data_IF_431034543686
#
_entry.id   IF_431034543686
#
_cell.length_a   1.000
_cell.length_b   1.000
_cell.length_c   1.000
_cell.angle_alpha   90.00
_cell.angle_beta   90.00
_cell.angle_gamma   90.00
#
_symmetry.space_group_name_H-M   'P 1'
#
loop_
_entity.id
_entity.type
_entity.pdbx_description
1 polymer ?
#
# COMPACT_ATOMS: atom_id res chain seq x y z
N UNK A 1 7.62 -7.70 15.26
CA UNK A 1 6.85 -6.52 15.75
C UNK A 1 6.77 -6.25 17.07
N UNK A 2 5.48 -7.64 17.20
CA UNK A 2 5.32 -7.79 18.74
C UNK A 2 6.06 -7.32 19.93
N UNK A 3 7.25 -8.39 19.52
CA UNK A 3 8.49 -8.60 20.79
C UNK A 3 8.84 -6.71 20.31
N UNK A 4 9.29 -6.30 19.89
CA UNK A 4 10.08 -4.80 19.62
C UNK A 4 8.77 -3.56 20.52
N UNK A 5 7.14 -3.94 20.28
CA UNK A 5 6.55 -2.99 21.02
C UNK A 5 6.19 -3.78 22.48
N UNK A 6 6.50 -5.14 22.74
CA UNK A 6 6.66 -5.89 24.14
C UNK A 6 7.65 -4.76 24.99
N UNK A 7 9.01 -5.06 23.80
CA UNK A 7 9.97 -4.14 24.66
C UNK A 7 10.13 -2.54 24.90
N UNK A 8 9.74 -1.70 24.45
CA UNK A 8 8.89 -0.41 24.63
C UNK A 8 7.82 -0.59 25.60
N UNK A 9 7.39 -1.40 25.78
CA UNK A 9 5.67 -0.82 27.20
C UNK A 9 6.79 -1.58 28.29
N UNK A 10 8.42 -2.33 28.04
CA UNK A 10 9.11 -2.37 29.44
C UNK A 10 9.85 -1.76 29.59
N UNK A 11 9.90 -0.45 28.63
CA UNK A 11 10.74 0.50 29.23
C UNK A 11 12.26 0.01 28.32
N UNK A 12 12.49 -1.25 27.96
CA UNK A 12 13.70 -1.55 26.87
C UNK A 12 14.05 -0.54 25.23
N UNK A 13 15.22 -0.64 24.81
CA UNK A 13 15.24 0.06 23.64
C UNK A 13 14.90 -2.00 23.08
N UNK A 14 14.08 -1.11 21.94
CA UNK A 14 13.15 -2.49 21.01
C UNK A 14 14.24 -2.69 20.24
N UNK A 15 15.10 -4.03 20.24
CA UNK A 15 15.94 -4.18 19.04
C UNK A 15 14.92 -4.67 17.49
N UNK A 16 15.50 -3.91 16.30
CA UNK A 16 14.46 -3.98 15.36
C UNK A 16 15.76 -5.13 14.37
N UNK A 17 15.20 -6.28 14.16
CA UNK A 17 15.54 -7.25 13.12
C UNK A 17 15.24 -6.77 11.96
N UNK A 18 15.88 -6.13 10.68
CA UNK A 18 15.42 -5.86 9.54
C UNK A 18 16.29 -6.80 8.80
N UNK A 19 15.18 -7.44 7.54
CA UNK A 19 15.35 -8.36 6.65
C UNK A 19 16.52 -7.50 5.52
N UNK A 20 17.66 -8.06 5.65
CA UNK A 20 18.56 -7.79 4.63
C UNK A 20 17.92 -7.47 2.91
N UNK A 21 16.67 -8.18 3.07
CA UNK A 21 16.05 -8.15 1.48
C UNK A 21 14.62 -7.05 1.15
N UNK A 22 14.68 -6.59 2.42
CA UNK A 22 13.48 -6.01 2.96
C UNK A 22 13.96 -4.43 3.07
N UNK A 23 14.38 -3.69 2.87
CA UNK A 23 15.35 -2.09 3.17
C UNK A 23 14.00 -1.21 2.27
N UNK A 24 13.48 -1.57 1.32
CA UNK A 24 12.62 -0.58 0.97
C UNK A 24 10.92 -1.27 0.94
N UNK A 25 10.48 -0.46 1.74
CA UNK A 25 8.25 -0.81 1.55
C UNK A 25 7.93 0.52 0.46
N UNK A 26 6.86 -0.34 -0.39
CA UNK A 26 6.13 0.63 -1.11
C UNK A 26 4.83 0.07 -0.77
N UNK A 27 3.62 1.28 -0.08
CA UNK A 27 2.42 1.12 -0.16
C UNK A 27 1.65 1.83 -1.31
N UNK A 28 0.29 1.07 -1.64
CA UNK A 28 -0.20 1.72 -3.28
C UNK A 28 -1.18 1.51 -2.87
N UNK A 29 -2.24 3.02 -2.20
CA UNK A 29 -3.77 2.19 -2.07
C UNK A 29 -4.62 2.30 -3.56
N UNK A 30 -5.37 1.44 -3.99
CA UNK A 30 -6.32 1.41 -4.69
C UNK A 30 -7.37 2.19 -4.27
N UNK A 31 -7.88 3.30 -4.90
CA UNK A 31 -8.91 3.91 -4.24
C UNK A 31 -9.97 3.00 -5.37
N UNK A 32 -11.18 3.60 -4.40
CA UNK A 32 -12.34 3.21 -5.16
C UNK A 32 -13.33 4.38 -6.18
N UNK A 33 -14.21 4.01 -6.62
CA UNK A 33 -15.26 5.27 -6.80
C UNK A 33 -15.78 6.28 -6.04
N UNK A 34 -15.24 8.04 -6.85
CA UNK A 34 -15.89 8.76 -6.03
C UNK A 34 -14.30 9.15 -4.91
N UNK A 35 -13.60 8.54 -3.88
CA UNK A 35 -12.73 8.46 -3.18
C UNK A 35 -11.64 9.74 -3.77
N UNK A 36 -11.45 10.90 -2.88
CA UNK A 36 -11.24 10.72 -1.70
C UNK A 36 -12.85 11.76 -1.07
N UNK A 37 -13.58 12.14 -2.28
CA UNK A 37 -14.89 12.78 -1.92
C UNK A 37 -16.14 11.58 -1.38
N UNK A 38 -17.26 12.47 -0.79
CA UNK A 38 -18.32 11.55 -0.24
C UNK A 38 -19.16 11.23 -1.70
N UNK A 39 -19.79 10.39 -1.31
CA UNK A 39 -20.52 9.65 -2.81
C UNK A 39 -22.04 9.07 -1.89
N UNK A 40 -22.91 9.73 -2.33
CA UNK A 40 -24.00 9.02 -1.50
C UNK A 40 -24.84 8.03 -1.60
N UNK A 41 -24.16 7.28 -2.90
CA UNK A 41 -24.51 6.07 -3.23
C UNK A 41 -23.50 5.67 -3.80
N UNK A 42 -22.98 4.25 -3.31
CA UNK A 42 -21.90 3.73 -4.26
C UNK A 42 -22.48 2.42 -4.81
N UNK A 43 -22.82 1.72 -6.01
CA UNK A 43 -23.26 0.51 -6.39
C UNK A 43 -21.92 -0.43 -5.95
N UNK A 44 -22.65 -1.53 -5.00
CA UNK A 44 -21.91 -3.13 -4.88
C UNK A 44 -21.35 -3.35 -6.20
N UNK A 45 -19.81 -3.04 -6.68
CA UNK A 45 -19.04 -3.23 -7.36
C UNK A 45 -18.29 -4.72 -6.79
N UNK A 46 -18.26 -5.10 -8.62
CA UNK A 46 -17.47 -6.75 -8.03
C UNK A 46 -15.99 -6.22 -7.84
N UNK A 47 -15.03 -7.60 -7.38
CA UNK A 47 -13.73 -6.97 -7.06
C UNK A 47 -12.94 -8.62 -7.47
N UNK A 48 -12.65 -8.53 -8.83
CA UNK A 48 -11.62 -9.64 -9.77
C UNK A 48 -10.31 -9.58 -9.31
N UNK A 49 -9.97 -10.70 -8.84
CA UNK A 49 -8.32 -10.49 -8.59
C UNK A 49 -7.85 -11.94 -10.05
N UNK A 50 -7.26 -11.16 -10.97
CA UNK A 50 -6.52 -12.58 -12.04
C UNK A 50 -5.99 -13.34 -11.66
N UNK A 51 -5.26 -13.34 -10.89
CA UNK A 51 -4.11 -14.14 -10.30
C UNK A 51 -3.62 -14.41 -9.02
N UNK A 52 -2.83 -15.03 -8.21
CA UNK A 52 -2.77 -14.54 -6.91
C UNK A 52 -1.84 -14.04 -6.68
N UNK A 53 -1.95 -12.97 -5.87
CA UNK A 53 -1.03 -11.74 -5.48
C UNK A 53 0.07 -12.10 -4.63
N UNK A 54 1.33 -11.68 -5.02
CA UNK A 54 3.01 -12.04 -4.26
C UNK A 54 3.20 -10.81 -3.27
N UNK A 55 1.96 -9.91 -2.81
CA UNK A 55 2.70 -9.05 -1.83
C UNK A 55 1.58 -9.37 -0.50
N UNK A 56 1.59 -8.63 0.28
CA UNK A 56 0.92 -7.90 1.80
C UNK A 56 -0.43 -7.23 0.87
N UNK A 57 -1.38 -7.79 1.01
CA UNK A 57 -2.97 -6.99 1.00
C UNK A 57 -3.68 -6.65 2.21
N UNK A 58 -3.90 -5.59 2.14
CA UNK A 58 -4.67 -4.93 3.14
C UNK A 58 -6.31 -4.62 3.01
N UNK A 59 -7.41 -5.48 2.70
CA UNK A 59 -8.48 -4.96 2.36
C UNK A 59 -8.84 -3.40 2.78
N UNK A 60 -9.23 -2.70 3.13
CA UNK A 60 -10.47 -1.78 3.46
C UNK A 60 -11.66 -2.04 3.31
N UNK A 61 -12.17 -1.10 2.63
CA UNK A 61 -13.59 -1.12 2.22
C UNK A 61 -14.44 -1.72 1.41
N UNK A 62 -14.42 -3.36 1.83
CA UNK A 62 -14.72 -4.86 1.03
C UNK A 62 -15.54 -5.60 1.97
N UNK A 63 -16.30 -5.99 0.98
CA UNK A 63 -17.03 -7.53 1.33
C UNK A 63 -17.07 -8.22 1.13
N UNK A 64 -17.95 -9.32 1.55
CA UNK A 64 -17.31 -10.65 0.80
C UNK A 64 -18.83 -11.25 1.07
N UNK A 65 -19.54 -12.07 0.01
CA UNK A 65 -20.53 -12.73 -0.32
C UNK A 65 -20.29 -14.00 -0.69
N UNK A 66 -20.38 -15.14 -0.52
CA UNK A 66 -20.58 -16.44 -1.51
C UNK A 66 -19.27 -16.53 -1.97
N UNK A 67 -17.98 -16.18 -1.18
CA UNK A 67 -16.77 -16.10 -1.57
C UNK A 67 -16.19 -14.88 -2.61
N UNK A 68 -16.92 -14.39 -2.63
CA UNK A 68 -16.53 -13.28 -3.86
C UNK A 68 -16.38 -11.61 -3.58
N UNK A 69 -15.42 -10.87 -3.42
CA UNK A 69 -15.40 -9.70 -3.07
C UNK A 69 -15.98 -9.26 -3.89
N UNK A 70 -16.78 -7.57 -3.03
CA UNK A 70 -17.48 -6.38 -3.39
C UNK A 70 -16.76 -5.16 -2.98
N UNK A 71 -17.00 -4.38 -3.40
CA UNK A 71 -16.25 -2.89 -3.16
C UNK A 71 -17.87 -2.74 -2.04
N UNK A 72 -17.55 -2.33 -0.56
CA UNK A 72 -18.64 -2.00 0.72
C UNK A 72 -19.60 -1.02 0.12
N UNK A 73 -21.05 -0.97 -0.03
CA UNK A 73 -21.61 -0.36 -0.16
C UNK A 73 -22.17 0.36 1.40
N UNK A 74 -21.60 1.28 1.62
CA UNK A 74 -22.08 1.94 3.06
C UNK A 74 -22.55 3.69 3.07
N UNK A 75 -23.97 3.54 3.68
CA UNK A 75 -24.93 4.18 2.67
C UNK A 75 -24.32 5.56 3.92
N UNK A 76 -23.39 5.11 4.94
CA UNK A 76 -23.45 6.61 6.22
C UNK A 76 -21.98 6.92 5.83
N UNK A 77 -21.12 6.76 5.24
CA UNK A 77 -19.51 7.12 4.98
C UNK A 77 -19.40 8.83 4.66
N UNK A 78 -18.34 9.38 5.81
CA UNK A 78 -18.28 10.31 5.64
C UNK A 78 -17.06 10.56 4.41
N UNK A 79 -16.45 9.56 4.02
CA UNK A 79 -15.56 9.72 2.94
C UNK A 79 -15.51 8.93 1.92
N UNK A 80 -15.21 8.82 0.51
CA UNK A 80 -15.09 7.73 -0.72
C UNK A 80 -14.36 6.61 -0.23
N UNK A 81 -14.46 5.25 -0.84
CA UNK A 81 -14.01 4.54 -0.95
C UNK A 81 -12.44 4.03 -0.67
N UNK A 82 -11.68 3.59 -0.08
CA UNK A 82 -10.20 2.56 -0.15
C UNK A 82 -10.56 1.28 -0.10
N UNK A 83 -10.40 0.53 -1.62
CA UNK A 83 -10.39 -0.53 -1.40
C UNK A 83 -9.71 -1.61 -0.69
N UNK A 84 -8.22 -1.21 -1.37
CA UNK A 84 -7.26 -1.98 -0.56
C UNK A 84 -5.56 -1.09 -0.62
N UNK A 85 -5.11 -1.74 0.08
CA UNK A 85 -3.44 -1.03 0.19
C UNK A 85 -2.58 -2.22 0.16
N UNK A 86 -2.27 -2.14 -0.61
CA UNK A 86 -1.08 -3.01 -1.62
C UNK A 86 0.65 -2.76 -0.77
N UNK A 87 1.17 -3.97 -0.02
CA UNK A 87 2.36 -3.42 0.03
C UNK A 87 3.36 -4.45 -0.32
N UNK A 88 4.70 -4.03 -1.41
CA UNK A 88 5.50 -4.95 -1.74
C UNK A 88 7.08 -4.52 -0.80
N UNK A 89 7.72 -4.91 -0.10
CA UNK A 89 9.38 -4.84 -0.06
C UNK A 89 9.96 -5.70 -0.89
N UNK A 90 11.37 -4.77 -1.00
CA UNK A 90 12.34 -5.04 -1.86
C UNK A 90 13.68 -4.33 -1.60
N UNK A 91 15.00 -5.05 -1.54
CA UNK A 91 16.49 -4.48 -1.00
C UNK A 91 16.83 -3.04 -1.96
N UNK A 92 15.80 -3.17 -3.21
CA UNK A 92 15.92 -1.68 -3.49
C UNK A 92 14.23 -0.98 -3.84
N UNK A 93 14.61 0.50 -3.83
CA UNK A 93 13.23 1.20 -4.29
C UNK A 93 12.50 0.69 -5.30
N UNK A 94 13.38 0.87 -6.89
CA UNK A 94 12.62 0.90 -7.86
C UNK A 94 12.26 -0.69 -8.32
N UNK A 95 13.05 -1.41 -7.18
CA UNK A 95 12.10 -3.02 -7.52
C UNK A 95 11.04 -2.85 -6.79
N UNK A 96 11.06 -2.25 -5.44
CA UNK A 96 10.15 -2.62 -4.67
C UNK A 96 8.54 -1.49 -5.76
N UNK A 97 9.10 -0.80 -6.29
CA UNK A 97 8.04 -0.12 -6.54
C UNK A 97 7.21 -1.04 -8.25
N UNK A 98 8.33 -1.64 -9.08
CA UNK A 98 7.79 -2.58 -9.90
C UNK A 98 7.01 -3.52 -9.42
N UNK A 99 7.33 -4.43 -8.41
CA UNK A 99 6.85 -5.21 -7.91
C UNK A 99 5.17 -5.03 -7.27
N UNK A 100 4.73 -3.87 -6.83
CA UNK A 100 4.32 -3.17 -5.97
C UNK A 100 3.02 -2.82 -7.58
N UNK A 101 3.73 -2.21 -8.73
CA UNK A 101 2.85 -1.49 -10.16
C UNK A 101 2.43 -2.95 -10.50
N UNK A 102 3.07 -3.93 -10.40
CA UNK A 102 2.84 -5.75 -10.74
C UNK A 102 1.49 -5.98 -10.76
N UNK A 103 1.24 -6.16 -8.88
CA UNK A 103 0.30 -6.98 -8.08
C UNK A 103 -0.70 -6.20 -8.29
N UNK A 104 -0.37 -4.88 -8.20
CA UNK A 104 -2.18 -3.84 -8.23
C UNK A 104 -3.14 -4.03 -9.09
N UNK A 105 -1.80 -4.42 -10.16
CA UNK A 105 -2.73 -4.34 -12.21
C UNK A 105 -3.86 -5.66 -11.50
N UNK A 106 -3.31 -6.81 -10.89
CA UNK A 106 -3.80 -8.12 -10.51
C UNK A 106 -5.70 -7.84 -10.31
N UNK A 107 -5.06 -6.68 -9.56
CA UNK A 107 -6.90 -6.10 -9.02
C UNK A 107 -7.69 -5.40 -9.19
N UNK A 108 -8.66 -6.00 -10.05
CA UNK A 108 -10.06 -5.22 -11.17
C UNK A 108 -11.21 -4.86 -9.93
N UNK A 109 -11.88 -3.62 -10.02
CA UNK A 109 -12.50 -3.53 -9.86
C UNK A 109 -13.18 -2.13 -11.20
N UNK A 110 -14.55 -1.59 -11.01
CA UNK A 110 -14.94 -0.72 -12.23
C UNK A 110 -14.90 0.37 -11.06
N UNK A 111 -14.26 1.03 -11.75
CA UNK A 111 -14.27 2.84 -11.21
C UNK A 111 -12.95 2.95 -10.36
N UNK A 112 -12.23 2.31 -10.44
CA UNK A 112 -11.26 1.76 -9.56
C UNK A 112 -10.19 2.61 -9.74
N UNK A 113 -9.11 2.96 -9.29
CA UNK A 113 -7.67 3.90 -9.58
C UNK A 113 -6.72 3.81 -9.08
N UNK A 114 -5.43 4.17 -8.82
CA UNK A 114 -4.40 4.16 -8.03
C UNK A 114 -3.16 5.10 -8.88
N UNK A 115 -2.15 5.71 -7.78
CA UNK A 115 -0.91 6.82 -8.69
C UNK A 115 -0.18 5.65 -9.50
N UNK A 116 -0.10 7.09 -10.60
CA UNK A 116 0.94 5.88 -11.77
C UNK A 116 2.20 7.17 -11.71
N UNK A 117 2.17 7.63 -10.61
CA UNK A 117 3.85 8.71 -10.60
C UNK A 117 4.37 7.68 -9.62
N UNK A 118 4.60 6.46 -9.21
CA UNK A 118 5.55 6.25 -8.09
C UNK A 118 6.80 6.18 -8.67
N UNK A 119 7.36 5.27 -10.18
CA UNK A 119 8.35 5.44 -10.82
C UNK A 119 8.96 6.40 -10.31
N UNK A 120 8.30 8.22 -10.81
CA UNK A 120 8.73 9.26 -11.33
C UNK A 120 9.42 10.06 -9.07
N UNK A 121 8.58 9.67 -8.67
CA UNK A 121 8.65 9.57 -7.16
C UNK A 121 10.00 9.06 -6.30
N UNK A 122 9.56 7.50 -6.55
CA UNK A 122 11.22 6.76 -6.22
C UNK A 122 12.72 7.38 -6.59
N UNK A 123 12.76 8.25 -8.26
CA UNK A 123 13.80 8.56 -8.71
C UNK A 123 14.15 10.24 -7.98
N UNK A 124 12.42 10.48 -7.42
CA UNK A 124 13.17 12.07 -6.73
C UNK A 124 13.58 11.73 -5.33
N UNK A 125 13.12 10.91 -4.56
CA UNK A 125 13.72 10.41 -3.47
C UNK A 125 15.03 9.29 -3.48
N UNK A 126 15.54 8.76 -4.50
CA UNK A 126 16.80 8.24 -4.40
C UNK A 126 17.72 9.45 -4.92
N UNK A 127 17.58 10.33 -5.53
CA UNK A 127 18.43 11.76 -5.70
C UNK A 127 18.62 12.19 -3.93
N UNK A 128 17.40 12.58 -3.35
CA UNK A 128 17.24 13.57 -2.18
C UNK A 128 18.50 12.45 -1.08
N UNK A 129 18.52 11.31 -0.74
CA UNK A 129 18.80 10.45 -0.10
C UNK A 129 20.23 10.30 -0.71
N UNK A 130 20.87 10.23 -1.89
CA UNK A 130 21.78 10.37 -2.04
C UNK A 130 22.62 11.99 -1.88
N UNK A 131 22.01 12.99 -2.07
CA UNK A 131 22.39 14.00 -2.04
C UNK A 131 22.49 14.66 0.08
N UNK A 132 21.46 13.74 0.52
CA UNK A 132 21.99 13.81 2.23
C UNK A 132 22.97 12.98 2.67
N UNK A 133 23.35 11.74 2.09
CA UNK A 133 24.43 11.06 2.27
C UNK A 133 25.80 11.45 1.59
N UNK A 134 25.47 12.37 0.77
CA UNK A 134 27.10 13.16 0.51
C UNK A 134 27.45 14.35 1.16
N UNK A 135 26.67 15.08 1.79
CA UNK A 135 26.72 16.13 2.95
C UNK A 135 27.40 15.60 4.50
N UNK A 136 26.39 14.27 4.76
CA UNK A 136 26.88 13.64 5.62
C UNK A 136 28.07 12.91 5.89
N UNK A 137 28.54 13.09 4.70
CA UNK A 137 30.30 12.13 4.63
C UNK A 137 30.88 13.58 4.56
N UNK A 138 30.85 14.74 4.26
CA UNK A 138 31.11 15.80 4.38
C UNK A 138 31.76 16.49 5.77
N UNK A 139 31.32 16.49 6.65
CA UNK A 139 31.18 16.88 8.46
C UNK A 139 31.90 15.79 8.78
#
# INVERSE_FOLDING_TARGET
PVEALLEVVRNQAPILDWHPEKYFGCTLTLAGYGYPYVVPSVPKLPIDISSPLECDLWWNEVDEEDGKLYMANHQNYEMGHRIADVNACASGMDSAVEKIEKEIRKIRCLGSYYRLDLKELAAKYSSLLSSVKADLLKK
#
